data_IF_283240605652
#
_entry.id   IF_283240605652
#
_cell.length_a   1.000
_cell.length_b   1.000
_cell.length_c   1.000
_cell.angle_alpha   90.00
_cell.angle_beta   90.00
_cell.angle_gamma   90.00
#
_symmetry.space_group_name_H-M   'P 1'
#
loop_
_entity.id
_entity.type
_entity.pdbx_description
1 polymer ?
#
# COMPACT_ATOMS: atom_id res chain seq x y z
N UNK A 1 31.66 0.42 12.25
CA UNK A 1 32.55 1.20 11.38
C UNK A 1 32.58 2.84 11.87
N UNK A 2 34.22 3.15 11.49
CA UNK A 2 34.11 4.42 12.57
C UNK A 2 33.87 5.41 11.91
N UNK A 3 33.14 6.22 13.24
CA UNK A 3 33.10 7.75 13.36
C UNK A 3 34.49 8.31 12.66
N UNK A 4 35.32 8.20 12.94
CA UNK A 4 36.47 8.96 13.23
C UNK A 4 37.41 9.26 11.71
N UNK A 5 36.62 8.81 10.78
CA UNK A 5 36.82 9.47 9.34
C UNK A 5 35.91 10.50 9.29
N UNK A 6 35.15 10.86 9.63
CA UNK A 6 33.86 11.55 9.54
C UNK A 6 34.23 13.29 10.60
N UNK A 7 34.96 12.73 11.68
CA UNK A 7 35.21 13.60 12.17
C UNK A 7 36.51 14.11 11.89
N UNK A 8 37.58 13.62 11.23
CA UNK A 8 38.39 14.24 10.81
C UNK A 8 38.20 15.10 9.54
N UNK A 9 37.27 14.05 9.09
CA UNK A 9 36.88 15.32 7.21
C UNK A 9 36.32 16.44 7.70
N UNK A 10 35.67 16.82 8.72
CA UNK A 10 35.17 17.99 9.73
C UNK A 10 36.00 18.67 10.14
N UNK A 11 36.65 18.31 10.83
CA UNK A 11 37.70 19.42 11.44
C UNK A 11 38.74 19.71 10.90
N UNK A 12 38.71 19.35 9.45
CA UNK A 12 39.60 19.81 8.25
C UNK A 12 38.80 20.47 7.35
N UNK A 13 37.59 20.81 7.43
CA UNK A 13 36.74 21.93 6.91
C UNK A 13 36.58 22.77 7.67
N UNK A 14 36.80 22.89 9.26
CA UNK A 14 37.03 24.00 9.80
C UNK A 14 37.91 24.76 9.85
N UNK A 15 39.12 24.27 9.52
CA UNK A 15 40.48 24.63 9.73
C UNK A 15 40.33 25.87 8.19
N UNK A 16 40.18 25.27 7.27
CA UNK A 16 39.76 26.10 6.18
C UNK A 16 39.56 27.03 5.60
N UNK A 17 38.06 27.84 7.20
CA UNK A 17 37.49 28.83 7.33
C UNK A 17 36.47 29.12 6.73
N UNK A 18 35.62 28.27 5.43
CA UNK A 18 35.12 28.11 4.61
C UNK A 18 34.05 27.11 4.94
N UNK A 19 33.52 28.26 5.89
CA UNK A 19 31.59 27.67 6.71
C UNK A 19 31.24 27.54 5.01
N UNK A 20 31.12 26.85 3.63
CA UNK A 20 29.98 26.53 3.91
C UNK A 20 29.18 25.42 4.52
N UNK A 21 27.62 25.98 4.54
CA UNK A 21 27.03 25.06 5.27
C UNK A 21 26.80 23.86 4.35
N UNK A 22 27.02 22.80 5.04
CA UNK A 22 27.15 21.13 4.47
C UNK A 22 25.68 21.25 4.21
N UNK A 23 25.42 21.11 2.84
CA UNK A 23 23.93 20.92 2.42
C UNK A 23 23.43 20.06 3.88
N UNK A 24 22.53 20.06 3.98
CA UNK A 24 21.72 19.03 4.38
C UNK A 24 20.80 18.17 3.69
N UNK A 25 21.00 18.27 2.68
CA UNK A 25 20.30 17.38 1.68
C UNK A 25 20.94 15.72 1.61
N UNK A 26 21.85 15.11 2.42
CA UNK A 26 22.44 13.75 2.89
C UNK A 26 21.17 13.51 4.69
N UNK A 27 21.00 14.00 5.25
CA UNK A 27 19.69 14.06 5.94
C UNK A 27 18.32 14.33 5.96
N UNK A 28 18.26 15.36 4.68
CA UNK A 28 16.92 14.99 4.27
C UNK A 28 16.60 13.56 3.51
N UNK A 29 17.30 13.00 2.90
CA UNK A 29 17.20 12.45 2.12
C UNK A 29 17.02 10.62 3.31
N UNK A 30 18.47 10.82 4.05
CA UNK A 30 18.16 9.80 4.97
C UNK A 30 16.72 9.97 5.75
N UNK A 31 16.15 10.60 6.42
CA UNK A 31 14.87 11.36 6.99
C UNK A 31 14.18 10.30 5.95
N UNK A 32 13.99 10.77 4.68
CA UNK A 32 12.45 10.41 4.22
C UNK A 32 13.21 8.92 4.03
N UNK A 33 14.49 7.98 3.39
CA UNK A 33 13.93 6.71 3.61
C UNK A 33 13.77 6.34 4.89
N UNK A 34 13.97 6.80 5.92
CA UNK A 34 13.42 6.05 7.10
C UNK A 34 12.57 6.03 7.82
N UNK A 35 11.73 7.35 7.39
CA UNK A 35 10.41 7.47 7.06
C UNK A 35 9.28 6.55 6.60
N UNK A 36 9.62 6.06 5.26
CA UNK A 36 9.55 5.18 4.27
C UNK A 36 9.27 4.33 4.62
N UNK A 37 10.58 3.63 4.97
CA UNK A 37 10.66 2.50 6.17
C UNK A 37 10.33 2.02 6.47
N UNK A 38 9.56 3.04 7.67
CA UNK A 38 8.70 2.58 9.06
C UNK A 38 7.23 3.01 8.67
N UNK A 39 6.67 3.52 7.55
CA UNK A 39 5.88 3.43 7.19
C UNK A 39 5.19 2.08 6.52
N UNK A 40 6.69 1.48 5.87
CA UNK A 40 6.11 -0.55 5.20
C UNK A 40 6.34 -0.82 6.32
N UNK A 41 6.86 -1.00 7.33
CA UNK A 41 6.84 -1.88 8.60
C UNK A 41 5.88 -1.82 9.18
N UNK A 42 5.31 -0.49 9.45
CA UNK A 42 4.33 -0.82 9.79
C UNK A 42 2.82 -1.07 9.19
N UNK A 43 2.67 -1.05 7.80
CA UNK A 43 2.02 -1.65 7.09
C UNK A 43 2.24 -3.14 7.01
N UNK A 44 2.83 -3.73 6.82
CA UNK A 44 3.35 -5.32 6.81
C UNK A 44 3.08 -5.50 8.14
N UNK A 45 3.62 -5.23 9.32
CA UNK A 45 3.17 -5.42 11.10
C UNK A 45 1.42 -5.54 10.90
N UNK A 46 0.57 -4.49 10.76
CA UNK A 46 -0.93 -4.23 10.18
C UNK A 46 -1.26 -6.12 9.76
N UNK A 47 -0.74 -5.75 8.23
CA UNK A 47 -1.47 -6.73 7.87
C UNK A 47 -1.16 -8.71 8.72
N UNK A 48 0.24 -8.34 8.99
CA UNK A 48 0.44 -9.63 10.14
C UNK A 48 -0.80 -10.06 11.07
N UNK A 49 -0.75 -8.87 11.55
CA UNK A 49 -1.76 -8.99 12.95
C UNK A 49 -3.37 -9.07 12.41
N UNK A 50 -3.57 -8.72 11.44
CA UNK A 50 -4.69 -9.19 10.61
C UNK A 50 -5.10 -10.33 9.93
N UNK A 51 -3.94 -11.29 9.28
CA UNK A 51 -4.00 -12.39 8.85
C UNK A 51 -4.20 -13.37 10.03
N UNK A 52 -2.94 -12.80 11.02
CA UNK A 52 -3.18 -13.81 12.27
C UNK A 52 -4.63 -13.68 13.30
N UNK A 53 -5.13 -12.74 13.19
CA UNK A 53 -6.51 -12.13 14.32
C UNK A 53 -7.44 -13.07 13.52
N UNK A 54 -7.67 -13.43 12.01
CA UNK A 54 -8.54 -13.80 11.42
C UNK A 54 -8.17 -15.87 10.99
N UNK A 55 -7.32 -16.08 11.05
CA UNK A 55 -6.27 -17.17 10.74
C UNK A 55 -6.37 -17.52 9.18
N UNK A 56 -5.53 -16.61 8.86
CA UNK A 56 -5.59 -16.77 7.69
C UNK A 56 -4.63 -18.20 7.04
N UNK A 57 -5.22 -18.87 6.47
CA UNK A 57 -4.20 -20.26 5.46
C UNK A 57 -3.02 -19.48 4.67
N UNK A 58 -3.47 -18.77 4.27
CA UNK A 58 -2.94 -18.15 2.96
C UNK A 58 -1.92 -17.05 3.67
N UNK A 59 -0.08 -16.96 2.78
CA UNK A 59 0.89 -16.59 3.77
C UNK A 59 1.06 -15.51 1.92
N UNK A 60 1.19 -14.54 2.22
CA UNK A 60 1.85 -13.63 1.26
C UNK A 60 2.90 -12.96 1.72
N UNK A 61 4.14 -12.69 0.93
CA UNK A 61 5.06 -11.80 1.46
C UNK A 61 4.62 -10.30 0.80
N UNK A 62 3.97 -9.63 1.95
CA UNK A 62 3.56 -8.33 2.21
C UNK A 62 5.27 -7.12 1.87
N UNK A 63 6.20 -7.75 2.28
CA UNK A 63 7.05 -6.74 1.91
C UNK A 63 7.79 -6.60 0.62
N UNK A 64 7.71 -7.46 -0.02
CA UNK A 64 8.19 -7.58 -1.59
C UNK A 64 6.85 -7.21 -2.20
N UNK A 65 5.73 -7.54 -2.14
CA UNK A 65 4.30 -6.61 -2.90
C UNK A 65 4.63 -5.04 -2.54
N UNK A 66 4.70 -4.40 -1.34
CA UNK A 66 5.04 -3.04 -0.89
C UNK A 66 6.18 -2.12 -1.79
N UNK A 67 7.59 -2.89 -1.62
CA UNK A 67 8.35 -2.94 -2.36
C UNK A 67 8.52 -2.32 -3.54
N UNK A 68 7.18 -3.01 -4.16
CA UNK A 68 7.21 -2.65 -5.40
C UNK A 68 6.16 -1.51 -5.63
N UNK A 69 5.73 -1.12 -4.84
CA UNK A 69 4.74 0.24 -5.01
C UNK A 69 3.43 -0.13 -5.44
N UNK A 70 3.00 -1.57 -4.33
CA UNK A 70 1.35 -2.06 -5.14
C UNK A 70 0.97 -1.60 -3.66
N UNK A 71 -0.57 -1.22 -3.58
CA UNK A 71 -1.29 -0.98 -2.87
C UNK A 71 -2.01 -2.11 -2.41
N UNK A 72 -1.90 -2.14 -0.93
CA UNK A 72 -2.56 -3.54 -0.76
C UNK A 72 -4.05 -3.54 0.33
N UNK A 73 -5.15 -3.35 -0.29
CA UNK A 73 -6.30 -3.28 0.19
C UNK A 73 -6.99 -4.22 0.77
N UNK A 74 -7.51 -4.27 2.20
CA UNK A 74 -8.60 -6.10 2.68
C UNK A 74 -9.83 -5.61 3.00
N UNK A 75 -10.59 -6.05 2.48
CA UNK A 75 -11.98 -6.63 3.41
C UNK A 75 -12.24 -7.06 3.94
N UNK A 76 -13.51 -6.77 5.33
CA UNK A 76 -14.15 -7.87 5.71
C UNK A 76 -15.12 -9.12 4.65
N UNK A 77 -15.42 -10.13 5.38
CA UNK A 77 -16.52 -10.72 4.15
C UNK A 77 -17.83 -10.02 3.77
N UNK A 78 -17.95 -8.72 4.15
CA UNK A 78 -19.24 -8.03 4.01
C UNK A 78 -18.44 -7.21 2.95
N UNK A 79 -17.29 -6.82 2.28
CA UNK A 79 -16.83 -6.34 1.26
C UNK A 79 -16.50 -4.67 1.74
N UNK A 80 -16.74 -4.94 3.39
CA UNK A 80 -15.97 -3.47 3.69
C UNK A 80 -14.56 -3.32 4.18
N UNK A 81 -13.93 -2.22 3.43
CA UNK A 81 -12.27 -2.54 3.61
C UNK A 81 -11.88 -1.57 4.94
N UNK A 82 -11.42 -3.14 5.83
CA UNK A 82 -10.64 -3.11 7.48
C UNK A 82 -9.28 -2.11 7.25
N UNK A 83 -8.62 -2.23 6.07
CA UNK A 83 -7.22 -1.89 6.18
C UNK A 83 -7.17 -1.57 5.05
N UNK A 84 -5.82 -0.20 3.96
CA UNK A 84 -5.74 0.05 3.43
C UNK A 84 -3.85 0.26 3.74
N UNK A 85 -3.36 -0.04 2.77
CA UNK A 85 -1.56 0.35 2.95
C UNK A 85 -1.51 2.06 2.58
N UNK A 86 -1.13 2.67 3.32
CA UNK A 86 -0.47 4.44 3.34
C UNK A 86 -0.45 4.66 1.95
N UNK A 87 0.20 3.92 1.04
CA UNK A 87 0.45 3.93 -0.61
C UNK A 87 -0.18 4.44 -1.11
N UNK A 88 -1.36 3.90 -0.70
CA UNK A 88 -2.94 4.27 -1.52
C UNK A 88 -2.86 5.88 -1.87
N UNK A 89 -2.77 6.52 -0.84
CA UNK A 89 -2.56 7.91 -1.13
C UNK A 89 -2.04 8.61 -2.25
N UNK A 90 -0.84 8.14 -2.12
CA UNK A 90 -0.16 8.23 -3.51
C UNK A 90 -0.68 7.68 -5.03
N UNK A 91 -1.65 6.58 -4.58
CA UNK A 91 -2.49 6.21 -6.16
C UNK A 91 -3.82 6.63 -6.27
N UNK A 92 -4.61 7.05 -5.30
CA UNK A 92 -5.68 7.38 -5.57
C UNK A 92 -5.84 8.72 -4.62
N UNK A 93 -5.36 9.35 -4.00
CA UNK A 93 -5.31 10.76 -2.84
C UNK A 93 -5.83 10.88 -2.03
N UNK A 94 -6.46 9.66 -1.81
CA UNK A 94 -7.19 9.26 -0.57
C UNK A 94 -6.34 8.52 0.85
N UNK A 95 -6.56 9.08 1.61
CA UNK A 95 -5.75 8.49 2.87
C UNK A 95 -6.63 7.11 3.31
N UNK A 96 -5.35 6.05 4.26
CA UNK A 96 -5.65 5.26 4.56
C UNK A 96 -7.08 5.03 5.74
N UNK A 97 -7.21 6.09 6.15
CA UNK A 97 -8.13 5.98 7.74
C UNK A 97 -9.45 6.29 6.79
N UNK A 98 -9.28 7.39 5.43
CA UNK A 98 -10.72 7.75 4.75
C UNK A 98 -11.07 6.60 3.90
N UNK A 99 -10.94 5.70 4.21
CA UNK A 99 -11.14 4.18 3.37
C UNK A 99 -12.27 2.91 3.85
N UNK A 100 -10.89 3.17 5.37
CA UNK A 100 -11.14 1.85 6.17
C UNK A 100 -12.87 2.07 6.74
N UNK A 101 -13.71 1.15 6.68
CA UNK A 101 -15.20 1.12 6.78
C UNK A 101 -15.61 1.39 5.71
N UNK A 102 -15.44 2.07 4.53
CA UNK A 102 -16.27 2.45 2.91
C UNK A 102 -16.21 0.66 2.18
N UNK A 103 -16.83 0.72 1.31
CA UNK A 103 -16.88 -0.31 0.52
C UNK A 103 -15.83 0.16 -0.96
N UNK A 104 -15.47 -0.42 -1.22
CA UNK A 104 -14.40 -0.31 -2.38
C UNK A 104 -15.05 0.13 -3.75
N UNK A 105 -16.20 -0.08 -4.14
CA UNK A 105 -16.94 0.81 -4.74
C UNK A 105 -16.88 2.83 -4.29
N UNK A 106 -16.28 2.86 -3.44
CA UNK A 106 -16.56 4.26 -3.00
C UNK A 106 -15.80 4.60 -4.84
N UNK A 107 -14.55 4.30 -4.85
CA UNK A 107 -13.56 4.15 -6.12
C UNK A 107 -14.34 4.43 -7.97
N UNK A 108 -15.16 3.64 -7.59
CA UNK A 108 -16.11 3.44 -8.76
C UNK A 108 -17.15 4.93 -8.70
N UNK A 109 -17.24 5.16 -10.65
CA UNK A 109 -18.08 6.14 -11.19
C UNK A 109 -18.76 6.13 -12.50
N UNK A 110 -19.03 6.77 -13.00
CA UNK A 110 -19.95 6.84 -14.65
C UNK A 110 -18.97 6.54 -15.23
N UNK A 111 -17.67 6.04 -15.63
CA UNK A 111 -17.09 5.72 -16.22
C UNK A 111 -16.26 4.09 -16.19
N UNK A 112 -16.62 3.72 -14.99
CA UNK A 112 -16.21 2.20 -14.03
C UNK A 112 -16.93 1.54 -15.52
N UNK A 113 -16.32 0.72 -15.91
CA UNK A 113 -17.55 -0.59 -16.55
C UNK A 113 -17.97 -1.39 -16.17
N UNK A 114 -18.93 -1.36 -16.02
CA UNK A 114 -20.31 -2.43 -15.51
C UNK A 114 -20.05 -4.11 -15.46
N UNK A 115 -19.69 -4.13 -17.21
CA UNK A 115 -19.47 -5.64 -17.22
C UNK A 115 -18.06 -5.98 -16.45
N UNK A 116 -17.21 -5.20 -16.49
CA UNK A 116 -15.70 -5.52 -15.31
C UNK A 116 -16.01 -5.51 -14.05
N UNK A 117 -16.74 -4.47 -13.75
CA UNK A 117 -17.31 -4.59 -12.65
C UNK A 117 -18.51 -6.03 -11.90
N UNK A 118 -19.25 -6.29 -12.53
CA UNK A 118 -19.91 -7.63 -12.94
C UNK A 118 -19.51 -8.54 -12.79
N UNK A 119 -18.26 -8.70 -13.48
CA UNK A 119 -17.16 -9.98 -13.77
C UNK A 119 -16.32 -10.15 -12.28
N UNK A 120 -16.15 -8.70 -11.52
CA UNK A 120 -15.47 -8.70 -10.55
C UNK A 120 -16.22 -9.44 -9.20
N UNK A 121 -17.40 -8.93 -9.21
CA UNK A 121 -19.12 -9.12 -8.39
C UNK A 121 -18.81 -10.64 -8.22
N UNK A 122 -18.88 -11.89 -9.65
CA UNK A 122 -18.72 -12.88 -9.85
C UNK A 122 -18.13 -13.77 -9.01
N UNK A 123 -16.72 -13.42 -9.58
CA UNK A 123 -15.65 -14.02 -8.72
C UNK A 123 -15.63 -13.79 -7.14
N UNK A 124 -15.86 -12.50 -6.82
CA UNK A 124 -16.20 -12.46 -5.41
C UNK A 124 -17.27 -13.52 -4.86
N UNK A 125 -18.21 -13.59 -5.55
CA UNK A 125 -19.81 -14.96 -4.76
C UNK A 125 -18.84 -15.80 -5.48
N UNK A 126 -18.39 -16.25 -6.09
CA UNK A 126 -18.09 -17.82 -6.18
C UNK A 126 -16.79 -17.92 -5.50
N UNK A 127 -16.30 -16.88 -4.71
CA UNK A 127 -15.04 -17.37 -3.88
C UNK A 127 -13.73 -17.47 -4.62
N UNK A 128 -13.62 -16.59 -6.09
CA UNK A 128 -12.73 -17.36 -6.54
C UNK A 128 -11.72 -16.17 -6.57
N UNK A 129 -10.58 -16.09 -6.88
CA UNK A 129 -9.26 -15.19 -7.42
C UNK A 129 -10.06 -14.41 -8.84
N UNK A 130 -9.34 -13.09 -9.23
CA UNK A 130 -9.76 -12.67 -9.97
C UNK A 130 -8.54 -11.46 -10.27
N UNK A 131 -7.87 -10.82 -11.63
CA UNK A 131 -6.97 -10.41 -12.17
C UNK A 131 -8.16 -8.91 -13.46
N UNK A 132 -8.28 -7.77 -13.04
CA UNK A 132 -8.87 -6.84 -13.65
C UNK A 132 -8.12 -5.95 -14.07
N UNK A 133 -8.01 -5.00 -15.17
CA UNK A 133 -8.57 -3.06 -14.82
C UNK A 133 -9.64 -2.55 -14.74
N UNK A 134 -9.70 -2.08 -14.03
CA UNK A 134 -10.77 -0.97 -13.78
C UNK A 134 -10.69 0.61 -14.18
N UNK A 135 -11.80 1.38 -14.14
CA UNK A 135 -11.27 2.46 -14.33
C UNK A 135 -11.91 3.03 -13.15
N UNK A 136 -11.07 3.60 -12.03
CA UNK A 136 -11.93 4.25 -10.80
C UNK A 136 -11.42 5.62 -10.63
N UNK A 137 -11.83 6.61 -10.11
CA UNK A 137 -12.10 8.05 -9.62
C UNK A 137 -10.88 8.07 -8.37
N UNK A 138 -9.91 9.30 -8.35
CA UNK A 138 -9.45 9.57 -7.45
C UNK A 138 -10.27 10.43 -6.34
N UNK A 139 -9.50 11.03 -5.44
CA UNK A 139 -10.57 11.75 -4.58
C UNK A 139 -10.77 13.18 -5.35
N UNK A 140 -9.61 13.85 -5.86
CA UNK A 140 -9.96 15.36 -6.51
C UNK A 140 -10.98 14.78 -7.93
N UNK A 141 -11.61 13.62 -8.06
CA UNK A 141 -12.81 13.32 -9.37
C UNK A 141 -11.61 12.84 -10.60
N UNK A 142 -10.65 12.46 -10.77
CA UNK A 142 -9.39 12.27 -11.84
C UNK A 142 -9.86 11.30 -12.07
N UNK A 143 -9.93 10.83 -13.05
CA UNK A 143 -9.77 8.89 -14.02
C UNK A 143 -7.73 8.37 -13.37
N UNK A 144 -8.10 7.23 -12.82
CA UNK A 144 -6.78 6.07 -13.11
C UNK A 144 -7.44 4.75 -13.83
N UNK A 145 -6.37 4.33 -14.45
CA UNK A 145 -6.67 2.99 -14.75
C UNK A 145 -5.99 2.38 -13.65
N UNK A 146 -6.60 1.55 -12.81
CA UNK A 146 -6.60 0.38 -11.79
C UNK A 146 -6.12 -1.17 -12.68
N UNK A 147 -5.21 -1.37 -12.09
CA UNK A 147 -5.10 -2.95 -12.72
C UNK A 147 -5.03 -3.78 -10.88
N UNK A 148 -6.21 -4.45 -10.42
CA UNK A 148 -6.35 -5.36 -9.48
C UNK A 148 -6.27 -6.63 -9.82
N UNK A 149 -5.90 -7.68 -8.68
CA UNK A 149 -5.68 -8.76 -8.36
C UNK A 149 -6.21 -9.19 -7.03
N UNK A 150 -7.27 -9.83 -7.12
CA UNK A 150 -8.26 -9.85 -5.72
C UNK A 150 -7.94 -11.81 -5.26
N UNK A 151 -8.47 -11.92 -4.00
CA UNK A 151 -8.18 -13.22 -3.67
C UNK A 151 -9.25 -13.16 -2.44
N UNK A 152 -10.22 -14.40 -2.44
CA UNK A 152 -10.45 -14.98 -1.15
C UNK A 152 -9.76 -14.73 0.00
N UNK A 153 -9.74 -14.87 0.77
CA UNK A 153 -9.09 -15.33 2.11
C UNK A 153 -9.38 -16.03 2.73
N UNK A 154 -9.60 -17.55 2.96
CA UNK A 154 -9.77 -18.46 4.31
C UNK A 154 -8.73 -18.61 5.04
N UNK A 155 -10.12 -18.70 6.23
CA UNK A 155 -9.57 -19.23 7.78
C UNK A 155 -8.85 -20.97 7.67
N UNK A 156 -8.55 -21.61 8.89
CA UNK A 156 -8.11 -22.70 8.95
C UNK A 156 -9.60 -23.88 8.93
N UNK A 157 -10.62 -23.33 8.85
CA UNK A 157 -11.94 -23.99 9.00
C UNK A 157 -12.21 -24.00 7.60
N UNK A 158 -11.67 -22.98 6.30
CA UNK A 158 -12.28 -23.00 5.15
C UNK A 158 -13.44 -22.09 5.03
N UNK A 159 -13.52 -20.85 6.36
CA UNK A 159 -14.77 -20.10 5.61
C UNK A 159 -13.74 -19.09 4.96
N UNK A 160 -14.61 -18.10 4.38
CA UNK A 160 -13.98 -16.66 3.75
C UNK A 160 -13.68 -15.87 4.80
N UNK A 161 -12.75 -15.32 5.19
CA UNK A 161 -12.83 -14.38 6.61
C UNK A 161 -12.67 -12.54 5.73
N UNK A 162 -11.99 -12.52 4.69
CA UNK A 162 -11.28 -11.60 4.04
C UNK A 162 -11.61 -11.89 2.46
N UNK A 163 -11.43 -10.57 2.05
CA UNK A 163 -10.77 -10.77 0.68
C UNK A 163 -9.84 -9.47 0.48
N UNK A 164 -8.45 -9.97 -0.41
CA UNK A 164 -7.37 -8.83 -0.07
C UNK A 164 -7.02 -8.77 -1.56
N UNK A 165 -6.95 -7.36 -1.90
CA UNK A 165 -6.81 -6.76 -3.50
C UNK A 165 -5.23 -6.32 -3.01
N UNK A 166 -4.12 -6.75 -4.44
CA UNK A 166 -3.00 -5.86 -4.84
C UNK A 166 -3.04 -5.24 -6.15
N UNK A 167 -3.46 -3.73 -6.02
CA UNK A 167 -3.35 -3.03 -6.70
C UNK A 167 -2.62 -1.91 -7.18
N UNK A 168 -1.99 -2.22 -8.58
CA UNK A 168 -1.34 -0.73 -9.10
C UNK A 168 -1.93 0.07 -10.26
N UNK A 169 -1.51 1.09 -10.23
CA UNK A 169 -1.66 2.06 -11.43
C UNK A 169 -1.09 1.40 -12.80
N UNK A 170 -2.52 0.90 -13.98
CA UNK A 170 -2.13 0.17 -15.21
C UNK A 170 -1.54 1.39 -15.91
N UNK A 171 -0.51 0.92 -16.98
CA UNK A 171 0.42 1.32 -18.09
C UNK A 171 -0.72 1.83 -18.70
#
# INVERSE_FOLDING_TARGET
MEFKVYDAAFAKQYENGVTKAMPLVSWDIYSQYLLQTNVLLHDVNSLHQIANKNQWKSVWDFKESLQDKTVIVVTDAQLKIVFATKNIKNMNGYEANEVVGNSPKMFQGKQTDLQVSNEIRQAIINKIPFEKNVINYCKDGSLYKCHIKGFPVFNHKGEVTNFIAFEKIAA
#
